data_IF_243578642433
#
_entry.id   IF_243578642433
#
_cell.length_a   1.000
_cell.length_b   1.000
_cell.length_c   1.000
_cell.angle_alpha   90.00
_cell.angle_beta   90.00
_cell.angle_gamma   90.00
#
_symmetry.space_group_name_H-M   'P 1'
#
loop_
_entity.id
_entity.type
_entity.pdbx_description
1 polymer ?
#
# COMPACT_ATOMS: atom_id res chain seq x y z
N UNK A 1 -44.52 18.80 -19.94
CA UNK A 1 -43.21 18.34 -19.74
C UNK A 1 -42.86 20.06 -19.89
N UNK A 2 -42.11 19.98 -18.89
CA UNK A 2 -40.91 21.34 -18.49
C UNK A 2 -39.65 21.34 -19.84
N UNK A 3 -39.47 21.55 -20.63
CA UNK A 3 -38.17 22.01 -21.09
C UNK A 3 -37.23 22.26 -19.93
N UNK A 4 -36.27 21.88 -19.39
CA UNK A 4 -35.35 22.76 -19.15
C UNK A 4 -34.22 23.03 -20.08
N UNK A 5 -34.80 24.62 -20.31
CA UNK A 5 -33.72 25.26 -21.06
C UNK A 5 -32.11 24.72 -20.37
N UNK A 6 -31.22 24.69 -20.74
CA UNK A 6 -29.81 24.20 -20.82
C UNK A 6 -29.58 25.68 -20.41
N UNK A 7 -29.38 25.99 -18.85
CA UNK A 7 -28.87 27.07 -18.73
C UNK A 7 -27.13 27.15 -18.52
N UNK A 8 -26.42 28.22 -19.68
CA UNK A 8 -25.23 28.47 -19.53
C UNK A 8 -24.47 28.64 -17.85
N UNK A 9 -24.29 27.84 -17.10
CA UNK A 9 -23.94 28.04 -15.61
C UNK A 9 -22.18 28.32 -15.66
N UNK A 10 -21.63 28.94 -15.00
CA UNK A 10 -20.02 29.66 -14.99
C UNK A 10 -19.92 29.51 -13.41
N UNK A 11 -19.08 28.56 -13.12
CA UNK A 11 -18.71 28.08 -11.90
C UNK A 11 -17.31 29.06 -11.47
N UNK A 12 -16.96 30.09 -10.32
CA UNK A 12 -16.19 30.81 -10.36
C UNK A 12 -15.53 30.68 -8.94
N UNK A 13 -14.45 30.03 -9.05
CA UNK A 13 -13.14 29.93 -7.86
C UNK A 13 -13.23 31.00 -7.06
N UNK A 14 -13.38 31.02 -5.60
CA UNK A 14 -12.90 31.83 -4.70
C UNK A 14 -12.09 32.67 -4.75
N UNK A 15 -11.89 34.10 -4.31
CA UNK A 15 -10.75 34.65 -4.39
C UNK A 15 -9.89 34.63 -3.43
N UNK A 16 -10.39 34.33 -2.06
CA UNK A 16 -9.30 33.89 -1.00
C UNK A 16 -8.94 32.26 -0.82
N UNK A 17 -9.56 31.55 -2.06
CA UNK A 17 -8.91 30.03 -2.77
C UNK A 17 -7.15 29.66 -2.14
N UNK A 18 -7.17 29.25 -0.98
CA UNK A 18 -5.47 28.97 -0.91
C UNK A 18 -5.43 27.10 -1.29
N UNK A 19 -4.53 26.75 -1.97
CA UNK A 19 -4.03 25.53 -2.13
C UNK A 19 -3.57 24.61 -0.97
N UNK A 20 -4.19 23.30 -0.35
CA UNK A 20 -3.73 22.38 0.26
C UNK A 20 -2.05 22.02 0.80
N UNK A 21 -1.77 22.13 -1.02
CA UNK A 21 -0.37 21.48 -1.07
C UNK A 21 0.45 23.58 -1.83
N UNK A 22 0.93 23.14 -0.72
CA UNK A 22 2.01 24.94 -1.10
C UNK A 22 3.63 24.61 -0.24
N UNK A 23 4.49 25.55 -0.78
CA UNK A 23 5.56 25.97 -0.04
C UNK A 23 6.46 24.57 -0.12
N UNK A 24 6.78 23.69 1.02
CA UNK A 24 7.42 22.53 1.13
C UNK A 24 6.68 21.53 0.85
N UNK A 25 5.67 21.52 1.36
CA UNK A 25 4.54 20.49 0.79
C UNK A 25 4.41 20.19 -0.80
N UNK A 26 5.36 19.57 -1.64
CA UNK A 26 5.36 19.53 -3.40
C UNK A 26 4.88 17.74 -3.41
N UNK A 27 3.93 16.96 -2.89
CA UNK A 27 3.79 15.42 -2.83
C UNK A 27 4.44 15.19 -4.81
N UNK A 28 4.49 13.88 -4.56
CA UNK A 28 5.42 12.82 -5.66
C UNK A 28 4.97 11.60 -5.80
N UNK A 29 3.96 12.04 -7.28
CA UNK A 29 4.04 10.46 -7.41
C UNK A 29 4.46 9.46 -7.74
N UNK A 30 5.14 8.23 -6.73
CA UNK A 30 6.19 7.38 -7.09
C UNK A 30 5.73 5.83 -7.71
N UNK A 31 4.68 5.76 -7.70
CA UNK A 31 4.12 4.82 -8.69
C UNK A 31 2.23 4.61 -8.61
N UNK A 32 1.59 4.15 -9.80
CA UNK A 32 0.71 3.69 -10.05
C UNK A 32 0.54 2.86 -10.10
N UNK A 33 -0.43 1.51 -9.79
CA UNK A 33 -0.75 0.32 -9.61
C UNK A 33 -2.03 -0.37 -10.28
N UNK A 34 -2.48 -0.96 -11.33
CA UNK A 34 -4.06 -1.53 -11.66
C UNK A 34 -3.68 -3.18 -11.37
N UNK A 35 -4.40 -3.52 -9.88
CA UNK A 35 -4.60 -5.24 -9.41
C UNK A 35 -5.73 -5.72 -9.78
N UNK A 36 -5.54 -6.78 -10.30
CA UNK A 36 -6.68 -7.18 -11.34
C UNK A 36 -7.30 -8.49 -10.62
N UNK A 37 -8.49 -8.99 -10.41
CA UNK A 37 -8.96 -9.88 -9.45
C UNK A 37 -8.52 -11.13 -9.80
N UNK A 38 -8.30 -11.80 -11.05
CA UNK A 38 -7.46 -12.71 -11.49
C UNK A 38 -5.55 -13.16 -11.39
N UNK A 39 -5.49 -11.24 -11.33
CA UNK A 39 -4.03 -11.53 -10.87
C UNK A 39 -3.37 -11.58 -9.17
N UNK A 40 -4.85 -11.26 -8.34
CA UNK A 40 -4.33 -11.19 -7.25
C UNK A 40 -4.33 -12.62 -6.07
N UNK A 41 -3.97 -13.42 -7.21
CA UNK A 41 -3.54 -14.83 -6.75
C UNK A 41 -2.55 -14.90 -6.16
N UNK A 42 -1.30 -13.75 -6.13
CA UNK A 42 0.41 -13.39 -5.69
C UNK A 42 -0.05 -11.93 -4.73
N UNK A 43 -0.72 -12.40 -4.01
CA UNK A 43 -0.79 -10.56 -2.84
C UNK A 43 0.38 -10.08 -2.53
N UNK A 44 0.49 -9.17 -2.75
CA UNK A 44 1.31 -8.37 -1.24
C UNK A 44 1.17 -8.65 -0.03
N UNK A 45 2.39 -9.21 0.34
CA UNK A 45 2.44 -9.93 1.71
C UNK A 45 2.98 -8.88 2.85
N UNK A 46 2.80 -9.13 4.63
CA UNK A 46 2.78 -7.76 4.91
C UNK A 46 3.94 -7.22 4.93
N UNK A 47 3.71 -5.94 4.65
CA UNK A 47 4.78 -5.29 5.08
C UNK A 47 4.53 -3.81 5.39
N UNK A 48 5.18 -2.32 5.34
CA UNK A 48 5.11 -1.24 5.74
C UNK A 48 5.87 -0.68 4.80
N UNK A 49 6.02 1.04 4.55
CA UNK A 49 6.46 1.87 4.02
C UNK A 49 7.02 3.19 4.87
N UNK A 50 7.97 3.39 4.74
CA UNK A 50 8.83 5.07 5.90
C UNK A 50 8.67 5.96 5.31
N UNK A 51 8.23 5.99 3.89
CA UNK A 51 8.82 7.30 3.69
C UNK A 51 7.86 8.19 2.48
N UNK A 52 6.56 7.26 2.34
CA UNK A 52 5.67 7.84 1.51
C UNK A 52 4.17 7.26 1.96
N UNK A 53 2.93 7.86 1.74
CA UNK A 53 1.92 7.14 1.84
C UNK A 53 1.32 6.47 0.74
N UNK A 54 0.33 5.41 0.90
CA UNK A 54 -0.11 4.54 -0.15
C UNK A 54 -2.03 5.07 0.01
N UNK A 55 -2.16 5.30 -1.03
CA UNK A 55 -3.75 5.34 -1.65
C UNK A 55 -4.31 3.67 -1.92
N UNK A 56 -5.43 3.30 -1.90
CA UNK A 56 -5.91 1.89 -2.69
C UNK A 56 -7.16 2.43 -2.56
N UNK A 57 -7.90 2.19 -3.97
CA UNK A 57 -9.41 2.30 -4.10
C UNK A 57 -9.60 0.70 -4.43
N UNK A 58 -10.57 0.14 -3.87
CA UNK A 58 -11.10 -1.32 -4.50
C UNK A 58 -12.07 -1.00 -5.31
N UNK A 59 -12.25 -1.46 -6.44
CA UNK A 59 -12.77 -1.21 -7.52
C UNK A 59 -13.97 -2.28 -8.27
N UNK A 60 -13.52 -3.62 -7.53
CA UNK A 60 -14.26 -4.71 -7.55
C UNK A 60 -14.22 -5.44 -6.56
N UNK A 61 -15.10 -6.34 -6.21
CA UNK A 61 -15.01 -7.57 -5.11
C UNK A 61 -15.00 -6.94 -3.80
N UNK A 62 -14.30 -8.55 -3.08
CA UNK A 62 -14.27 -7.76 -1.63
C UNK A 62 -13.30 -8.45 -1.10
N UNK A 63 -12.67 -8.26 0.21
CA UNK A 63 -11.29 -9.36 0.87
C UNK A 63 -11.29 -8.55 2.22
N UNK A 64 -10.75 -9.40 3.12
CA UNK A 64 -10.14 -9.45 4.72
C UNK A 64 -8.78 -8.76 4.38
N UNK A 65 -8.41 -7.60 4.99
CA UNK A 65 -6.95 -7.29 5.11
C UNK A 65 -6.71 -7.04 6.62
N UNK A 66 -5.58 -7.32 6.99
CA UNK A 66 -5.07 -7.25 7.96
C UNK A 66 -4.13 -5.67 8.08
N UNK A 67 -4.63 -5.27 8.97
CA UNK A 67 -4.17 -3.58 9.02
C UNK A 67 -3.42 -3.57 10.43
N UNK A 68 -1.82 -2.95 10.78
CA UNK A 68 -1.43 -3.54 12.15
C UNK A 68 -1.99 -4.38 12.17
N UNK A 69 -2.95 -4.62 13.57
CA UNK A 69 -3.30 -5.67 14.83
C UNK A 69 -4.54 -6.11 14.36
N UNK A 70 -5.38 -5.26 13.12
CA UNK A 70 -6.95 -5.53 13.05
C UNK A 70 -7.42 -5.99 12.28
N UNK A 71 -8.12 -6.86 11.37
CA UNK A 71 -8.82 -7.31 10.56
C UNK A 71 -9.88 -6.59 10.54
N UNK A 72 -9.74 -5.82 9.19
CA UNK A 72 -11.12 -4.99 8.37
C UNK A 72 -11.65 -5.59 6.81
N UNK A 73 -12.80 -5.58 7.20
CA UNK A 73 -13.41 -6.22 6.23
C UNK A 73 -13.58 -5.03 4.67
N UNK A 74 -13.00 -5.00 3.59
CA UNK A 74 -12.95 -4.08 2.43
C UNK A 74 -14.15 -5.04 1.50
N UNK A 75 -14.44 -3.82 0.46
CA UNK A 75 -15.19 -3.99 -0.41
C UNK A 75 -15.02 -3.06 -1.34
N UNK A 76 -16.15 -2.99 -2.81
CA UNK A 76 -15.59 -2.13 -4.04
C UNK A 76 -16.71 -1.00 -3.39
N UNK A 77 -16.25 -0.04 -3.55
CA UNK A 77 -16.18 2.04 -2.93
C UNK A 77 -15.24 1.74 -1.57
N UNK A 78 -14.40 1.16 -1.28
CA UNK A 78 -13.78 1.73 -0.48
C UNK A 78 -12.46 2.14 -0.69
N UNK A 79 -11.66 3.24 0.01
CA UNK A 79 -11.00 3.72 -0.60
C UNK A 79 -9.89 3.46 0.67
N UNK A 80 -8.57 2.71 0.87
CA UNK A 80 -7.84 2.56 2.08
C UNK A 80 -6.75 3.33 2.29
N UNK A 81 -6.27 4.04 3.33
CA UNK A 81 -4.93 4.86 3.21
C UNK A 81 -4.09 4.38 3.87
N UNK A 82 -2.61 4.20 3.87
CA UNK A 82 -1.69 4.20 4.94
C UNK A 82 -0.60 5.35 4.74
N UNK A 83 -0.84 5.38 5.81
CA UNK A 83 0.05 6.38 6.53
C UNK A 83 1.64 5.74 6.61
N UNK A 84 3.08 6.56 6.58
CA UNK A 84 4.22 5.76 6.79
C UNK A 84 4.22 4.81 8.37
N UNK A 85 4.77 3.96 8.06
CA UNK A 85 4.62 3.06 9.43
C UNK A 85 3.40 1.83 9.40
N UNK A 86 2.33 1.68 8.63
CA UNK A 86 1.43 1.15 8.74
C UNK A 86 1.40 -0.50 8.13
N UNK A 87 1.69 -1.39 9.04
CA UNK A 87 2.01 -2.95 8.47
C UNK A 87 0.60 -3.06 8.03
N UNK A 88 0.62 -3.64 6.57
CA UNK A 88 -0.50 -3.96 6.13
C UNK A 88 -0.35 -5.06 5.42
N UNK A 89 -1.46 -6.19 5.66
CA UNK A 89 -1.22 -7.42 4.48
C UNK A 89 -3.12 -7.72 4.10
N UNK A 90 -2.51 -8.26 2.87
CA UNK A 90 -3.95 -8.58 2.19
C UNK A 90 -4.28 -10.19 2.74
N UNK A 91 -5.45 -10.36 2.88
CA UNK A 91 -5.24 -12.03 3.57
C UNK A 91 -6.22 -13.04 2.09
N UNK A 92 -5.58 -13.35 1.61
CA UNK A 92 -5.80 -14.24 0.53
C UNK A 92 -6.88 -15.56 1.27
N UNK A 93 -7.48 -15.53 0.34
CA UNK A 93 -8.66 -16.82 0.35
C UNK A 93 -8.81 -17.13 -1.27
N UNK A 94 -9.44 -18.31 -1.69
CA UNK A 94 -9.86 -18.54 -2.86
C UNK A 94 -10.77 -17.75 -3.30
N UNK A 95 -11.96 -17.17 -2.17
CA UNK A 95 -13.34 -16.60 -2.17
C UNK A 95 -13.08 -14.91 -2.54
N UNK A 96 -12.07 -14.42 -1.89
CA UNK A 96 -11.27 -12.73 -1.97
C UNK A 96 -10.68 -12.41 -3.01
N UNK A 97 -11.02 -12.32 -4.12
CA UNK A 97 -10.66 -11.40 -5.17
C UNK A 97 -11.13 -10.57 -5.17
N UNK A 98 -10.53 -8.86 -5.49
CA UNK A 98 -10.41 -7.81 -5.34
C UNK A 98 -9.65 -7.41 -6.91
N UNK A 99 -10.29 -6.64 -6.87
CA UNK A 99 -9.47 -5.62 -8.41
C UNK A 99 -9.66 -3.91 -7.85
N UNK A 100 -8.42 -3.54 -7.80
CA UNK A 100 -8.19 -2.26 -6.69
C UNK A 100 -6.74 -1.56 -7.79
N UNK A 101 -6.76 -0.29 -7.86
CA UNK A 101 -5.80 0.85 -8.06
C UNK A 101 -5.12 1.27 -6.61
N UNK A 102 -3.89 1.18 -6.90
CA UNK A 102 -2.81 1.53 -6.09
C UNK A 102 -2.24 2.60 -6.11
N UNK A 103 -2.02 4.24 -5.63
CA UNK A 103 -1.03 4.99 -5.65
C UNK A 103 0.12 5.01 -4.54
N UNK A 104 1.53 5.88 -4.54
CA UNK A 104 2.07 6.08 -3.60
C UNK A 104 2.32 7.36 -3.99
N UNK A 105 2.75 7.96 -2.80
CA UNK A 105 3.16 9.21 -2.99
C UNK A 105 4.21 10.14 -1.98
N UNK A 106 5.51 9.91 -2.14
CA UNK A 106 6.44 10.49 -1.35
C UNK A 106 5.94 12.25 -1.47
N UNK A 107 6.92 12.90 -0.36
CA UNK A 107 7.51 14.48 -0.13
C UNK A 107 5.97 15.14 -0.05
N UNK A 108 5.38 14.29 0.91
CA UNK A 108 4.03 14.89 1.55
C UNK A 108 4.01 15.61 2.97
N UNK A 109 4.19 16.80 3.24
CA UNK A 109 4.43 17.52 4.41
C UNK A 109 2.82 18.48 4.92
N UNK A 110 2.07 17.59 5.41
CA UNK A 110 0.65 17.72 5.99
C UNK A 110 0.53 18.67 7.45
N UNK A 111 0.36 19.89 7.43
CA UNK A 111 0.34 20.67 8.50
C UNK A 111 -0.16 19.74 9.99
N UNK A 112 0.89 19.93 11.27
CA UNK A 112 0.22 19.24 12.25
C UNK A 112 0.43 17.26 11.84
N UNK A 113 1.02 17.05 10.62
CA UNK A 113 0.89 15.35 10.99
C UNK A 113 2.62 15.24 10.73
N UNK A 114 2.93 13.57 10.85
CA UNK A 114 4.30 13.31 10.97
C UNK A 114 4.06 13.12 9.36
N UNK A 115 5.58 13.28 9.06
CA UNK A 115 6.34 13.52 7.78
C UNK A 115 5.56 12.42 6.93
N UNK A 116 5.50 12.95 5.59
CA UNK A 116 4.41 11.86 4.85
C UNK A 116 3.48 11.45 5.14
N UNK A 117 2.69 11.61 6.29
CA UNK A 117 1.45 11.50 6.31
C UNK A 117 0.59 12.37 5.75
N UNK A 118 -0.84 11.88 5.14
CA UNK A 118 -1.79 12.52 4.79
C UNK A 118 -2.93 12.15 5.85
N UNK A 119 -3.39 11.79 6.47
CA UNK A 119 -4.04 12.09 7.63
C UNK A 119 -4.05 11.50 8.92
N UNK A 120 -4.78 12.26 10.18
CA UNK A 120 -3.90 11.79 11.69
C UNK A 120 -4.37 10.22 11.89
N UNK A 121 -3.30 9.62 12.79
CA UNK A 121 -3.00 8.44 13.15
C UNK A 121 -4.49 7.84 13.55
N UNK A 122 -5.50 8.77 14.10
CA UNK A 122 -6.27 8.05 14.83
C UNK A 122 -8.13 7.83 13.69
N UNK A 123 -7.12 8.47 12.46
CA UNK A 123 -8.53 8.79 11.41
C UNK A 123 -8.83 7.52 11.01
N UNK A 124 -8.43 6.04 11.18
CA UNK A 124 -8.69 4.36 10.74
C UNK A 124 -8.02 4.49 9.59
N UNK A 125 -8.52 3.50 8.18
CA UNK A 125 -7.53 2.89 7.43
C UNK A 125 -8.72 2.76 6.53
N UNK A 126 -9.89 2.83 6.63
CA UNK A 126 -10.92 2.37 5.37
C UNK A 126 -12.05 3.47 5.44
N UNK A 127 -12.24 4.02 4.16
CA UNK A 127 -12.74 5.03 3.67
C UNK A 127 -13.64 4.70 2.96
N UNK A 128 -15.10 4.60 3.49
CA UNK A 128 -16.60 4.38 2.38
C UNK A 128 -16.36 5.89 1.06
N UNK A 129 -16.39 5.48 0.48
CA UNK A 129 -15.99 6.49 -1.01
C UNK A 129 -17.32 7.49 -1.30
N UNK A 130 -18.69 6.72 -1.22
CA UNK A 130 -19.82 6.52 -1.19
C UNK A 130 -20.23 8.14 -3.21
N UNK A 131 -20.72 8.59 -3.31
CA UNK A 131 -20.84 9.41 -4.13
C UNK A 131 -19.41 9.85 -5.26
N UNK A 132 -18.25 9.63 -4.20
CA UNK A 132 -16.67 10.37 -4.87
C UNK A 132 -16.28 8.95 -5.90
N UNK A 133 -16.73 7.40 -5.39
CA UNK A 133 -16.39 6.21 -6.32
C UNK A 133 -15.96 6.25 -7.88
N UNK A 134 -17.14 7.02 -8.67
CA UNK A 134 -16.19 7.47 -9.95
C UNK A 134 -15.75 8.03 -10.50
N UNK A 135 -15.82 9.19 -9.20
CA UNK A 135 -14.38 10.26 -9.69
C UNK A 135 -13.02 9.49 -9.73
N UNK A 136 -12.70 9.21 -8.54
CA UNK A 136 -12.04 8.69 -7.68
C UNK A 136 -11.28 7.88 -8.93
N UNK A 137 -12.22 6.09 -9.17
CA UNK A 137 -11.82 5.61 -10.14
C UNK A 137 -11.50 5.69 -11.09
N UNK A 138 -11.92 7.15 -11.85
CA UNK A 138 -11.97 7.84 -13.29
C UNK A 138 -10.49 7.96 -13.28
N UNK A 139 -9.62 8.91 -11.84
CA UNK A 139 -8.44 9.92 -11.78
C UNK A 139 -7.79 8.50 -11.74
N UNK A 140 -7.80 7.51 -11.31
CA UNK A 140 -6.71 6.37 -11.17
C UNK A 140 -6.47 5.71 -12.22
N UNK A 141 -7.44 4.99 -13.44
CA UNK A 141 -7.69 4.43 -14.44
C UNK A 141 -6.60 5.67 -15.40
N UNK A 142 -7.01 6.78 -15.15
CA UNK A 142 -6.12 7.69 -16.30
C UNK A 142 -4.69 7.94 -15.96
N UNK A 143 -4.23 7.78 -14.58
CA UNK A 143 -2.98 8.06 -14.04
C UNK A 143 -2.32 6.75 -14.97
N UNK A 144 -2.78 5.01 -14.68
CA UNK A 144 -2.42 4.28 -15.11
C UNK A 144 -2.55 4.08 -16.35
N UNK A 145 -3.36 3.93 -17.03
CA UNK A 145 -3.01 4.42 -18.84
C UNK A 145 -2.39 5.00 -19.38
N UNK A 146 -1.91 6.45 -18.86
CA UNK A 146 -1.17 7.72 -19.64
C UNK A 146 0.47 6.78 -19.22
N UNK A 147 0.49 6.34 -17.84
CA UNK A 147 2.27 5.73 -17.21
C UNK A 147 2.18 4.58 -18.28
N UNK A 148 1.41 3.75 -18.10
CA UNK A 148 1.44 2.38 -18.86
C UNK A 148 1.80 2.31 -20.45
N UNK A 149 1.22 3.21 -21.09
CA UNK A 149 1.10 3.97 -22.35
C UNK A 149 2.18 4.56 -23.22
N UNK A 150 2.83 5.14 -21.90
CA UNK A 150 4.07 5.72 -22.22
C UNK A 150 4.27 7.17 -23.02
N UNK A 151 2.71 7.65 -23.17
CA UNK A 151 2.33 9.41 -23.24
C UNK A 151 3.48 9.96 -23.08
N UNK A 152 3.28 11.01 -23.86
CA UNK A 152 4.30 12.24 -24.11
C UNK A 152 3.52 12.85 -22.55
N UNK A 153 4.41 13.33 -21.85
CA UNK A 153 4.33 14.17 -20.42
C UNK A 153 3.48 13.24 -19.79
N UNK A 154 3.27 11.66 -19.79
CA UNK A 154 2.47 10.94 -18.71
C UNK A 154 2.77 11.47 -17.24
N UNK A 155 4.12 11.81 -16.77
CA UNK A 155 4.58 11.76 -15.37
C UNK A 155 3.62 13.09 -15.20
N UNK A 156 3.91 14.45 -16.03
CA UNK A 156 3.66 15.70 -15.44
C UNK A 156 1.87 15.29 -15.64
N UNK A 157 1.47 15.26 -16.48
CA UNK A 157 -0.16 14.33 -16.37
C UNK A 157 -0.66 13.87 -14.66
N UNK A 158 0.32 12.92 -14.61
CA UNK A 158 -0.24 11.79 -13.33
C UNK A 158 -0.01 12.65 -12.27
N UNK A 159 1.32 13.08 -12.00
CA UNK A 159 1.46 14.32 -11.02
C UNK A 159 0.12 15.40 -10.90
N UNK A 160 -0.55 16.11 -11.92
CA UNK A 160 -1.44 16.86 -11.40
C UNK A 160 -3.06 15.95 -11.50
N UNK A 161 -3.28 14.53 -11.69
CA UNK A 161 -4.62 13.95 -11.09
C UNK A 161 -4.04 13.18 -9.61
N UNK A 162 -2.73 13.19 -9.73
CA UNK A 162 -2.50 12.89 -8.25
C UNK A 162 -2.48 13.76 -6.91
N UNK A 163 -3.20 15.06 -7.35
CA UNK A 163 -3.26 15.97 -6.54
C UNK A 163 -4.62 16.05 -6.30
N UNK A 164 -5.41 15.78 -7.27
CA UNK A 164 -7.19 15.35 -7.37
C UNK A 164 -7.64 14.19 -6.49
N UNK A 165 -6.85 13.04 -6.60
CA UNK A 165 -6.67 12.01 -5.39
C UNK A 165 -6.77 12.64 -4.23
N UNK A 166 -5.39 12.88 -4.25
CA UNK A 166 -4.90 13.54 -2.35
C UNK A 166 -6.39 14.58 -2.02
N UNK A 167 -6.62 15.61 -2.46
CA UNK A 167 -7.74 16.95 -2.11
C UNK A 167 -9.08 15.81 -2.01
N UNK A 168 -9.54 15.00 -3.22
CA UNK A 168 -10.77 13.82 -2.99
C UNK A 168 -10.34 13.01 -1.55
N UNK A 169 -9.38 12.49 -1.48
CA UNK A 169 -9.36 11.56 -0.21
C UNK A 169 -9.15 12.47 0.99
N UNK A 170 -8.93 13.79 1.14
CA UNK A 170 -9.05 13.99 1.96
C UNK A 170 -10.70 14.77 2.40
N UNK A 171 -11.39 14.68 1.62
CA UNK A 171 -13.00 15.19 1.56
C UNK A 171 -13.80 13.80 1.71
N UNK A 172 -12.89 12.88 1.34
CA UNK A 172 -13.59 11.35 2.08
C UNK A 172 -13.10 11.13 3.34
N UNK A 173 -12.45 11.75 3.84
CA UNK A 173 -11.93 11.46 5.48
C UNK A 173 -12.24 12.21 5.87
N UNK A 174 -13.04 13.78 5.58
CA UNK A 174 -13.48 14.44 6.37
C UNK A 174 -15.17 14.61 6.41
N UNK A 175 -16.09 13.22 5.36
CA UNK A 175 -17.25 13.18 5.71
C UNK A 175 -17.64 11.95 6.75
N UNK A 176 -16.18 11.37 6.77
CA UNK A 176 -16.25 10.09 8.29
C UNK A 176 -16.25 10.99 9.00
N UNK A 177 -15.11 11.78 9.57
CA UNK A 177 -15.09 12.23 10.66
C UNK A 177 -16.83 13.21 11.04
N UNK A 178 -17.43 13.42 10.17
CA UNK A 178 -18.76 14.03 10.40
C UNK A 178 -19.81 13.10 11.36
N UNK A 179 -19.84 12.03 10.32
CA UNK A 179 -20.58 10.88 10.55
C UNK A 179 -20.34 9.88 11.65
N UNK A 180 -19.48 10.06 12.51
CA UNK A 180 -19.47 9.68 13.78
C UNK A 180 -19.78 8.41 14.12
N UNK A 181 -19.67 7.05 13.06
CA UNK A 181 -20.53 5.91 13.49
C UNK A 181 -19.15 4.98 14.08
N UNK A 182 -19.21 5.35 15.63
CA UNK A 182 -18.32 4.31 16.58
C UNK A 182 -18.56 2.78 16.06
N UNK A 183 -17.63 2.79 15.69
CA UNK A 183 -17.39 0.95 15.35
C UNK A 183 -16.31 0.87 16.54
N UNK A 184 -17.23 -0.12 17.62
CA UNK A 184 -16.80 -0.55 18.71
C UNK A 184 -15.38 -1.20 18.64
N UNK A 185 -14.44 -0.62 18.42
CA UNK A 185 -13.11 -1.11 18.54
C UNK A 185 -12.98 -1.93 19.46
N UNK A 186 -12.51 -3.05 19.88
CA UNK A 186 -11.91 -3.99 20.85
C UNK A 186 -10.19 -3.20 20.91
N UNK A 187 -9.87 -3.17 22.14
CA UNK A 187 -8.91 -2.86 22.82
C UNK A 187 -7.99 -3.54 22.70
N UNK A 188 -7.03 -3.56 21.38
CA UNK A 188 -6.09 -4.81 21.32
C UNK A 188 -5.12 -5.36 22.88
N UNK A 189 -4.59 -6.49 23.08
CA UNK A 189 -4.16 -6.61 24.23
C UNK A 189 -2.67 -6.36 24.55
N UNK A 190 -2.30 -5.53 25.33
CA UNK A 190 -1.10 -4.79 25.26
C UNK A 190 0.19 -5.46 24.96
N UNK A 191 -0.22 -6.76 25.59
CA UNK A 191 1.23 -7.71 25.57
C UNK A 191 1.45 -8.77 24.34
N UNK A 192 -0.02 -8.34 23.60
CA UNK A 192 0.42 -8.99 21.77
C UNK A 192 0.58 -7.78 21.28
N UNK A 193 0.40 -6.23 21.32
CA UNK A 193 1.02 -5.34 20.81
C UNK A 193 2.76 -5.00 20.80
N UNK A 194 3.06 -5.35 22.27
CA UNK A 194 4.52 -5.48 22.96
C UNK A 194 4.99 -6.04 21.72
N UNK A 195 4.68 -7.63 21.60
CA UNK A 195 5.22 -8.54 20.85
C UNK A 195 5.31 -8.55 19.18
N UNK A 196 4.66 -7.78 18.57
CA UNK A 196 4.41 -6.83 17.21
C UNK A 196 5.46 -5.96 17.01
N UNK A 197 5.58 -5.34 18.23
CA UNK A 197 6.50 -4.30 18.18
C UNK A 197 7.76 -4.47 17.62
N UNK A 198 8.17 -5.52 18.90
CA UNK A 198 9.29 -6.64 18.98
C UNK A 198 9.51 -7.41 17.76
N UNK A 199 8.88 -7.95 17.23
CA UNK A 199 8.66 -8.46 15.55
C UNK A 199 9.28 -7.17 14.74
N UNK A 200 8.49 -6.21 14.81
CA UNK A 200 8.62 -5.11 13.33
C UNK A 200 9.62 -4.30 13.62
N UNK A 201 10.50 -4.51 15.03
CA UNK A 201 11.83 -3.64 14.83
C UNK A 201 13.03 -4.79 14.71
N UNK A 202 12.94 -6.08 15.25
CA UNK A 202 13.52 -6.95 14.63
C UNK A 202 13.56 -7.92 13.68
N UNK A 203 12.86 -7.68 12.74
CA UNK A 203 12.82 -9.07 11.54
C UNK A 203 13.93 -9.39 10.87
N UNK A 204 14.86 -8.54 10.56
CA UNK A 204 16.10 -8.80 9.90
C UNK A 204 16.92 -9.52 10.93
N UNK A 205 16.77 -9.82 11.94
CA UNK A 205 17.70 -10.03 13.20
C UNK A 205 17.21 -11.55 13.33
N UNK A 206 17.80 -12.97 14.02
CA UNK A 206 17.70 -14.12 14.06
C UNK A 206 17.23 -14.28 15.32
N UNK A 207 15.51 -13.74 15.43
CA UNK A 207 14.84 -14.24 16.58
C UNK A 207 14.32 -15.60 16.36
N UNK A 208 14.02 -16.01 17.60
CA UNK A 208 12.94 -16.66 18.03
C UNK A 208 11.74 -16.97 18.82
N UNK A 209 10.94 -18.27 18.99
CA UNK A 209 10.13 -18.21 19.77
C UNK A 209 10.78 -18.13 21.55
N UNK A 210 11.86 -18.68 21.87
CA UNK A 210 12.93 -18.63 22.65
C UNK A 210 13.22 -17.21 23.18
N UNK A 211 14.43 -16.53 22.49
CA UNK A 211 14.66 -15.67 22.25
C UNK A 211 13.74 -14.33 22.84
N UNK A 212 12.41 -14.31 21.93
CA UNK A 212 11.34 -13.23 22.21
C UNK A 212 10.61 -13.40 23.81
N UNK A 213 10.64 -14.49 24.39
CA UNK A 213 10.21 -14.58 25.47
C UNK A 213 10.93 -14.42 26.88
N UNK A 214 12.40 -14.37 26.41
CA UNK A 214 13.25 -14.24 27.36
C UNK A 214 13.59 -12.41 27.08
N UNK A 215 13.12 -11.68 26.34
CA UNK A 215 13.11 -10.36 26.09
C UNK A 215 12.33 -9.82 26.49
N UNK A 216 11.11 -10.53 26.21
CA UNK A 216 9.26 -9.93 27.19
C UNK A 216 9.58 -10.57 27.95
N UNK A 217 9.93 -11.07 28.86
CA UNK A 217 9.96 -11.84 30.21
C UNK A 217 8.05 -12.67 30.37
N UNK A 218 8.05 -13.38 29.18
CA UNK A 218 7.07 -13.89 29.49
C UNK A 218 7.43 -15.51 28.46
N UNK A 219 6.76 -16.80 29.09
CA UNK A 219 6.96 -18.10 28.45
C UNK A 219 6.73 -18.35 26.83
N UNK A 220 7.23 -18.99 26.18
CA UNK A 220 7.39 -19.33 24.56
C UNK A 220 5.91 -19.26 24.41
N UNK A 221 5.29 -20.41 24.87
CA UNK A 221 3.81 -20.95 24.66
C UNK A 221 2.51 -19.68 25.25
N UNK A 222 3.18 -18.85 26.25
CA UNK A 222 1.90 -17.67 26.44
C UNK A 222 1.84 -16.56 25.34
N UNK A 223 3.31 -16.03 25.16
CA UNK A 223 3.23 -15.79 24.31
C UNK A 223 3.05 -16.07 22.70
N UNK A 224 3.19 -17.04 22.37
CA UNK A 224 2.56 -17.52 21.36
C UNK A 224 1.18 -17.41 20.92
N UNK A 225 0.30 -18.04 22.46
CA UNK A 225 -1.43 -18.01 22.48
C UNK A 225 -1.96 -16.40 22.11
N UNK A 226 -1.06 -15.60 23.13
CA UNK A 226 -1.96 -14.32 23.20
C UNK A 226 -1.71 -13.51 21.65
N UNK A 227 -0.47 -13.66 20.93
CA UNK A 227 -0.33 -13.20 19.80
C UNK A 227 -1.64 -13.62 18.67
N UNK A 228 -1.38 -15.13 18.58
CA UNK A 228 -1.89 -15.81 17.52
C UNK A 228 -3.45 -14.93 18.29
N UNK A 229 -4.11 -15.13 19.25
CA UNK A 229 -5.54 -14.13 19.43
C UNK A 229 -5.68 -13.31 19.12
N UNK A 230 -4.71 -12.27 19.01
CA UNK A 230 -4.32 -10.77 18.44
C UNK A 230 -4.31 -10.98 17.18
N UNK A 231 -3.38 -11.20 16.46
CA UNK A 231 -3.23 -10.69 15.15
C UNK A 231 -3.65 -12.21 14.36
N UNK A 232 -4.17 -13.17 14.65
CA UNK A 232 -4.40 -14.49 13.49
C UNK A 232 -3.42 -15.24 13.56
N UNK A 233 -2.18 -14.69 13.49
CA UNK A 233 -0.92 -15.36 12.99
C UNK A 233 0.01 -15.85 14.91
N UNK A 234 0.59 -17.13 14.11
CA UNK A 234 1.63 -17.33 15.46
C UNK A 234 2.77 -16.11 15.10
N UNK A 235 3.69 -16.13 16.17
CA UNK A 235 4.82 -15.01 15.79
C UNK A 235 5.93 -15.47 14.43
N UNK A 236 6.17 -16.26 14.39
CA UNK A 236 7.15 -16.96 13.81
C UNK A 236 6.28 -16.84 12.20
N UNK A 237 4.99 -17.56 12.04
CA UNK A 237 4.68 -16.72 10.60
C UNK A 237 4.30 -15.40 10.11
N UNK A 238 3.98 -14.43 11.43
CA UNK A 238 4.42 -13.02 11.48
C UNK A 238 5.23 -12.63 10.92
N UNK A 239 6.88 -13.18 12.10
CA UNK A 239 8.04 -12.90 10.86
C UNK A 239 8.12 -13.00 9.67
N UNK A 240 8.16 -14.33 9.15
CA UNK A 240 8.27 -14.77 8.13
C UNK A 240 7.74 -14.23 6.99
N UNK A 241 5.96 -13.58 6.89
CA UNK A 241 5.47 -12.40 6.58
C UNK A 241 5.88 -11.16 6.38
N UNK A 242 6.52 -10.68 7.38
CA UNK A 242 7.33 -9.07 6.97
C UNK A 242 8.61 -8.98 6.61
N UNK A 243 9.03 -10.34 6.52
CA UNK A 243 10.48 -10.73 6.11
C UNK A 243 9.91 -10.89 4.39
N UNK A 244 9.42 -11.59 3.99
CA UNK A 244 8.90 -11.49 2.27
C UNK A 244 8.30 -10.85 1.86
N UNK A 245 7.36 -9.98 3.00
CA UNK A 245 6.52 -8.92 2.18
C UNK A 245 7.67 -7.17 1.87
N UNK A 246 8.78 -7.27 3.28
CA UNK A 246 9.83 -6.02 2.73
C UNK A 246 10.60 -6.91 1.97
N UNK A 247 10.90 -7.87 0.91
CA UNK A 247 11.64 -8.44 0.26
C UNK A 247 11.10 -8.19 -0.83
N UNK A 248 9.55 -8.45 -0.85
CA UNK A 248 8.87 -7.58 -2.37
C UNK A 248 8.91 -6.42 -2.57
N UNK A 249 8.96 -5.60 -1.82
CA UNK A 249 8.92 -4.50 -1.96
C UNK A 249 11.05 -4.10 -2.02
N UNK A 250 11.62 -4.73 -1.55
CA UNK A 250 12.77 -4.40 -2.22
C UNK A 250 12.79 -5.11 -3.53
N UNK A 251 12.56 -5.83 -3.58
CA UNK A 251 12.76 -6.40 -5.42
C UNK A 251 11.95 -5.62 -6.29
N UNK A 252 10.98 -4.92 -5.93
CA UNK A 252 10.45 -3.65 -6.98
C UNK A 252 10.89 -2.29 -7.06
N UNK A 253 11.57 -2.18 -5.39
CA UNK A 253 12.14 -0.36 -5.50
C UNK A 253 13.16 -0.55 -6.38
N UNK A 254 14.21 -2.00 -6.06
CA UNK A 254 15.30 -1.57 -6.14
C UNK A 254 16.34 -2.79 -7.67
N UNK A 255 17.24 -2.31 -7.46
CA UNK A 255 18.07 -3.33 -8.88
C UNK A 255 18.93 -4.23 -7.58
N UNK A 256 19.17 -4.42 -6.53
CA UNK A 256 19.66 -4.82 -5.44
C UNK A 256 19.74 -6.62 -6.00
N UNK A 257 20.62 -7.40 -5.87
CA UNK A 257 20.98 -8.61 -6.16
C UNK A 257 20.39 -9.58 -5.07
N UNK A 258 19.30 -10.68 -5.75
CA UNK A 258 18.34 -11.45 -4.64
C UNK A 258 19.13 -11.91 -3.12
N UNK A 259 20.44 -11.99 -3.35
CA UNK A 259 21.57 -12.68 -2.41
C UNK A 259 21.64 -11.41 -1.37
N UNK A 260 21.48 -10.12 -1.99
CA UNK A 260 21.66 -8.77 -1.11
C UNK A 260 20.24 -9.07 -0.45
N UNK A 261 19.37 -8.64 -0.99
CA UNK A 261 17.50 -8.78 -0.23
C UNK A 261 17.84 -9.83 0.80
N UNK A 262 17.95 -10.82 0.32
CA UNK A 262 18.00 -12.27 1.25
C UNK A 262 18.29 -12.04 2.24
N UNK A 263 19.90 -11.47 2.62
CA UNK A 263 20.35 -10.46 4.06
C UNK A 263 20.12 -9.75 4.94
N UNK A 264 19.18 -8.62 3.63
CA UNK A 264 18.86 -7.56 4.33
C UNK A 264 17.73 -8.03 5.30
N UNK A 265 16.56 -8.64 4.75
CA UNK A 265 15.44 -9.03 5.23
C UNK A 265 15.56 -10.31 6.52
N UNK A 266 16.82 -10.57 6.72
CA UNK A 266 17.24 -11.76 7.93
C UNK A 266 17.23 -12.90 7.48
N UNK A 267 17.45 -13.38 5.94
CA UNK A 267 17.97 -14.61 5.95
C UNK A 267 19.27 -14.90 5.60
N UNK A 268 20.01 -16.15 6.13
CA UNK A 268 21.41 -16.49 5.74
C UNK A 268 21.81 -16.86 4.60
N UNK A 269 20.83 -17.78 4.19
CA UNK A 269 21.35 -18.36 2.77
C UNK A 269 19.90 -18.26 1.99
N UNK A 270 20.35 -17.31 0.73
CA UNK A 270 19.46 -17.27 -0.35
C UNK A 270 18.50 -18.47 -0.73
N UNK A 271 19.06 -19.85 -0.77
CA UNK A 271 18.36 -20.69 -0.85
C UNK A 271 17.34 -20.91 0.05
N UNK A 272 17.36 -20.75 1.49
CA UNK A 272 16.21 -21.10 2.09
C UNK A 272 15.40 -19.96 2.02
N UNK A 273 15.80 -18.57 1.42
CA UNK A 273 14.72 -17.45 1.21
C UNK A 273 14.05 -18.02 -0.04
N UNK A 274 14.59 -18.30 -1.07
CA UNK A 274 13.90 -18.80 -2.19
C UNK A 274 12.94 -19.66 -2.02
N UNK A 275 13.69 -20.96 -1.78
CA UNK A 275 11.96 -21.51 -1.08
C UNK A 275 11.35 -21.09 -0.19
N UNK A 276 10.90 -19.90 1.03
CA UNK A 276 10.27 -19.33 1.38
C UNK A 276 9.33 -18.54 0.97
N UNK A 277 10.28 -17.77 -0.06
CA UNK A 277 9.53 -16.63 -1.10
C UNK A 277 8.79 -17.03 -2.13
N UNK A 278 9.18 -18.18 -2.55
CA UNK A 278 8.41 -18.67 -3.60
C UNK A 278 6.92 -19.85 -2.79
N UNK A 279 6.87 -20.32 -1.54
CA UNK A 279 6.00 -20.92 -1.00
C UNK A 279 5.23 -19.85 -0.63
N UNK A 280 5.54 -18.73 -0.08
CA UNK A 280 4.65 -17.82 0.34
C UNK A 280 3.93 -16.59 -0.95
N UNK A 281 4.57 -16.91 -2.27
CA UNK A 281 4.47 -15.52 -2.93
C UNK A 281 3.71 -16.65 -4.91
N UNK A 282 4.02 -17.47 -4.22
CA UNK A 282 3.49 -18.34 -5.45
C UNK A 282 4.47 -18.68 -6.70
N UNK A 283 5.30 -17.95 -6.47
CA UNK A 283 6.72 -17.51 -7.35
C UNK A 283 8.16 -17.33 -7.05
N UNK A 284 9.19 -18.36 -7.57
CA UNK A 284 10.42 -17.42 -7.43
C UNK A 284 11.19 -15.68 -7.30
N UNK A 285 11.63 -15.42 -6.45
CA UNK A 285 11.99 -13.59 -6.47
C UNK A 285 12.47 -13.30 -7.79
N UNK A 286 13.16 -13.79 -8.28
CA UNK A 286 13.33 -13.02 -10.17
C UNK A 286 12.86 -13.06 -10.89
N UNK A 287 11.51 -14.16 -10.47
CA UNK A 287 10.48 -13.99 -11.26
C UNK A 287 9.50 -12.71 -11.63
N UNK A 288 8.83 -12.71 -10.04
CA UNK A 288 8.36 -11.96 -9.25
C UNK A 288 9.23 -10.37 -9.53
N UNK A 289 10.55 -10.12 -9.33
CA UNK A 289 10.71 -8.83 -10.04
C UNK A 289 10.69 -8.72 -11.78
N UNK A 290 10.79 -9.62 -12.14
CA UNK A 290 10.34 -9.01 -13.79
C UNK A 290 8.99 -8.85 -14.09
N UNK A 291 8.17 -9.66 -13.30
CA UNK A 291 6.81 -9.64 -13.67
C UNK A 291 6.17 -8.09 -13.05
N UNK A 292 7.35 -7.16 -12.52
CA UNK A 292 6.69 -5.94 -12.30
C UNK A 292 7.44 -5.07 -12.60
N UNK A 293 8.51 -5.83 -13.34
CA UNK A 293 9.63 -4.07 -14.39
C UNK A 293 9.25 -4.87 -15.47
N UNK A 294 8.34 -5.29 -15.74
CA UNK A 294 8.07 -5.46 -17.76
C UNK A 294 7.48 -4.28 -18.37
N UNK A 295 7.02 -3.26 -17.51
CA UNK A 295 6.28 -2.43 -18.06
C UNK A 295 6.90 -0.90 -17.92
N UNK A 296 7.80 -0.35 -17.14
CA UNK A 296 8.45 0.78 -16.87
C UNK A 296 10.00 1.16 -17.95
N UNK A 297 10.31 -0.34 -18.70
CA UNK A 297 11.65 -0.11 -19.12
C UNK A 297 11.07 -0.33 -20.61
N UNK A 298 10.27 0.31 -21.74
CA UNK A 298 10.46 0.71 -22.74
C UNK A 298 11.72 1.93 -23.08
N UNK A 299 12.08 1.64 -24.65
CA UNK A 299 13.44 1.07 -24.95
C UNK A 299 14.42 2.06 -25.72
N UNK A 300 15.19 2.15 -25.05
CA UNK A 300 16.52 3.09 -25.88
C UNK A 300 17.42 2.08 -26.64
N UNK A 301 16.79 1.18 -26.81
CA UNK A 301 17.92 -0.09 -27.68
C UNK A 301 17.84 0.05 -28.97
N UNK A 302 16.59 0.32 -29.35
CA UNK A 302 16.36 0.53 -30.84
C UNK A 302 17.00 1.63 -31.73
N UNK A 303 17.17 2.53 -31.19
CA UNK A 303 17.95 3.29 -32.14
C UNK A 303 19.74 3.38 -32.40
N UNK A 304 20.39 2.77 -31.66
CA UNK A 304 21.50 2.71 -31.94
C UNK A 304 21.74 1.39 -33.39
N UNK A 305 21.05 0.79 -33.68
CA UNK A 305 21.31 -0.50 -34.76
C UNK A 305 21.04 0.02 -36.56
N UNK A 306 20.89 1.67 -36.51
CA UNK A 306 20.22 1.93 -38.11
C UNK A 306 21.37 3.15 -38.70
N UNK A 307 22.66 3.08 -37.96
CA UNK A 307 23.45 4.62 -37.91
C UNK A 307 24.82 3.67 -38.20
N UNK A 308 24.73 2.52 -38.48
CA UNK A 308 26.25 1.86 -38.78
C UNK A 308 26.02 0.83 -39.94
N UNK A 309 24.96 1.14 -40.99
CA UNK A 309 24.77 0.98 -42.47
C UNK A 309 24.20 1.65 -43.22
N UNK A 310 25.10 2.76 -43.76
CA UNK A 310 24.75 3.99 -44.41
C UNK A 310 26.33 4.56 -44.48
#
# INVERSE_FOLDING_TARGET
MAEHQAMNVQCFVKKDFQSVFTGKNNPKLLYVSDIRPDTSAHPRVMHAHEDFVELILICSGSSEYLIHDKKYKVQQGDLLIYNPGVVHDEISGSDNLVGSYCIAVGNLHMPELKEYALIPQDAGFVFPTGEHFESLKTLFEMMFRSLSSGEINAEAFCHSLMHAVLVKALTVVGVKASNNEETEVEEPSILGQRIKEYIDKNYTEPITLQSMGEVLNISPYYLSHVFKEMSGYSPMQYLLRRRIGEAQTLLISTDLPVTTIAGMVGYDTQSYFNLQFSKNVGMPPKKYRQNYLVETRQPEKKRRKKKKES
#
